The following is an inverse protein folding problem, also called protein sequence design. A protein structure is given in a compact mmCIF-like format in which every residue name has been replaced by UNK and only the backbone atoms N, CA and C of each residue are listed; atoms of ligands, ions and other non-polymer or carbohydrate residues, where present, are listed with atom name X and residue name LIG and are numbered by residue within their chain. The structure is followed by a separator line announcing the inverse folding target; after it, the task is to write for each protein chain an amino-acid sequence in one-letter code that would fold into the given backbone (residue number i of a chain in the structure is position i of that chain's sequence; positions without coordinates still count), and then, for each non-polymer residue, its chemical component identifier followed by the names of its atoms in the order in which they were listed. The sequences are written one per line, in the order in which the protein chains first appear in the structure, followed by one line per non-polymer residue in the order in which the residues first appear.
data_IF_976645404321
#
_entry.id   IF_976645404321
#
_cell.length_a   1.000
_cell.length_b   1.000
_cell.length_c   1.000
_cell.angle_alpha   90.00
_cell.angle_beta   90.00
_cell.angle_gamma   90.00
#
_symmetry.space_group_name_H-M   'P 1'
#
loop_
_entity.id
_entity.type
_entity.pdbx_description
1 polymer ?
#
# COMPACT_ATOMS: atom_id res chain seq x y z
N UNK A 1 32.86 7.30 26.71
CA UNK A 1 31.72 5.99 26.44
C UNK A 1 31.29 6.36 24.44
N UNK A 2 31.62 6.23 24.28
CA UNK A 2 30.89 6.35 22.74
C UNK A 2 29.78 5.82 22.35
N UNK A 3 28.65 6.12 22.47
CA UNK A 3 27.25 5.29 21.73
C UNK A 3 27.59 5.30 20.15
N UNK A 4 27.71 3.69 20.00
CA UNK A 4 27.71 3.66 18.43
C UNK A 4 26.31 3.25 17.73
N UNK A 5 26.13 4.36 17.18
CA UNK A 5 24.71 4.64 16.40
C UNK A 5 24.92 3.60 15.29
N UNK A 6 23.66 2.90 15.54
CA UNK A 6 23.53 2.20 14.56
C UNK A 6 23.19 2.65 13.45
N UNK A 7 23.71 2.41 12.33
CA UNK A 7 23.06 3.42 11.06
C UNK A 7 21.34 2.88 10.47
N UNK A 8 20.35 3.54 11.04
CA UNK A 8 19.42 2.94 10.51
C UNK A 8 19.14 2.92 9.37
N UNK A 9 18.65 1.71 8.66
CA UNK A 9 18.74 1.66 7.70
C UNK A 9 17.23 1.91 7.11
N UNK A 10 17.08 2.41 6.08
CA UNK A 10 16.06 3.02 5.20
C UNK A 10 15.27 2.44 4.68
N UNK A 11 14.48 1.23 4.87
CA UNK A 11 13.78 0.43 3.95
C UNK A 11 12.37 1.45 3.97
N UNK A 12 11.96 1.51 2.43
CA UNK A 12 11.38 1.99 1.93
C UNK A 12 10.69 0.70 0.95
N UNK A 13 9.06 0.62 1.65
CA UNK A 13 8.43 -0.44 1.13
C UNK A 13 7.06 0.26 0.08
N UNK A 14 7.53 -0.13 -0.81
CA UNK A 14 6.13 -0.13 -2.09
C UNK A 14 5.27 -1.35 -2.02
N UNK A 15 3.97 -0.97 -1.86
CA UNK A 15 3.18 -2.51 -2.04
C UNK A 15 2.65 -1.94 -3.19
N UNK A 16 2.85 -2.00 -4.43
CA UNK A 16 1.89 -2.64 -5.27
C UNK A 16 1.34 -3.98 -5.11
N UNK A 17 -0.18 -3.74 -4.30
CA UNK A 17 -0.85 -4.59 -3.81
C UNK A 17 -0.83 -5.52 -5.16
N UNK A 18 -0.05 -6.75 -5.44
CA UNK A 18 0.04 -7.93 -6.28
C UNK A 18 -0.75 -9.05 -5.49
N UNK A 19 -1.85 -9.14 -5.57
CA UNK A 19 -2.60 -10.86 -5.30
C UNK A 19 -1.44 -11.62 -5.19
N UNK A 20 -1.26 -12.33 -4.05
CA UNK A 20 -0.12 -13.23 -4.22
C UNK A 20 -0.85 -14.54 -5.27
N UNK A 21 -0.17 -14.97 -6.24
CA UNK A 21 -0.74 -16.39 -7.35
C UNK A 21 0.14 -17.01 -6.36
N UNK A 22 -0.68 -17.88 -5.41
CA UNK A 22 -0.57 -19.33 -4.89
C UNK A 22 0.19 -19.88 -5.40
N UNK A 23 1.00 -20.68 -5.09
CA UNK A 23 1.73 -22.10 -5.68
C UNK A 23 0.64 -22.82 -5.97
N UNK A 24 0.68 -23.54 -7.02
CA UNK A 24 -0.16 -24.55 -7.39
C UNK A 24 -0.72 -25.87 -6.16
N UNK A 25 -1.11 -25.56 -5.42
CA UNK A 25 -2.06 -26.55 -4.49
C UNK A 25 -2.32 -27.84 -5.37
N UNK A 26 -1.57 -29.26 -5.17
CA UNK A 26 -2.15 -30.19 -6.07
C UNK A 26 -4.02 -30.60 -6.15
N UNK A 27 -4.37 -30.80 -7.60
CA UNK A 27 -5.79 -30.27 -7.63
C UNK A 27 -6.62 -31.53 -6.86
N UNK A 28 -7.45 -31.23 -5.83
CA UNK A 28 -8.21 -31.75 -4.70
C UNK A 28 -9.48 -32.03 -5.93
N UNK A 29 -9.47 -33.35 -6.37
CA UNK A 29 -10.87 -34.16 -7.06
C UNK A 29 -11.63 -33.29 -6.25
N UNK A 30 -12.80 -32.62 -6.74
CA UNK A 30 -14.05 -32.71 -5.82
C UNK A 30 -14.88 -34.03 -5.03
N UNK A 31 -14.92 -34.42 -3.83
CA UNK A 31 -15.61 -34.83 -3.66
C UNK A 31 -16.89 -34.60 -3.97
N UNK A 32 -17.61 -36.03 -3.73
CA UNK A 32 -18.87 -35.64 -4.74
C UNK A 32 -19.71 -34.93 -3.22
N UNK A 33 -20.27 -34.19 -3.85
CA UNK A 33 -21.55 -33.08 -3.36
C UNK A 33 -22.78 -33.64 -2.60
N UNK A 34 -22.13 -34.22 -1.16
CA UNK A 34 -23.73 -34.64 -0.10
C UNK A 34 -24.76 -33.59 -0.69
N UNK A 35 -25.85 -34.73 -0.76
CA UNK A 35 -27.44 -34.07 -0.96
C UNK A 35 -27.43 -32.84 0.52
N UNK A 36 -27.49 -31.53 0.68
CA UNK A 36 -27.58 -30.97 2.03
C UNK A 36 -29.16 -31.99 3.29
N UNK A 37 -28.86 -31.30 4.40
CA UNK A 37 -29.71 -32.37 4.79
C UNK A 37 -30.84 -31.47 5.03
N UNK A 38 -32.34 -31.92 4.93
CA UNK A 38 -33.20 -30.63 4.88
C UNK A 38 -33.00 -30.35 6.30
N UNK A 39 -32.66 -28.90 6.55
CA UNK A 39 -32.64 -28.30 7.85
C UNK A 39 -33.78 -27.53 7.75
N UNK A 40 -34.77 -28.22 8.69
CA UNK A 40 -36.33 -28.15 9.35
C UNK A 40 -35.69 -26.71 10.01
N UNK A 41 -36.51 -25.44 9.76
CA UNK A 41 -36.64 -24.32 11.12
C UNK A 41 -36.13 -23.61 10.77
N UNK A 42 -35.22 -23.15 9.49
CA UNK A 42 -34.80 -21.65 9.37
C UNK A 42 -35.09 -20.80 9.22
N UNK A 43 -35.70 -19.18 9.45
CA UNK A 43 -35.89 -18.29 8.84
C UNK A 43 -35.95 -17.92 7.54
N UNK A 44 -36.67 -17.62 6.62
CA UNK A 44 -36.22 -17.67 5.05
C UNK A 44 -35.66 -16.59 4.61
N UNK A 45 -34.58 -15.54 5.62
CA UNK A 45 -33.74 -14.07 4.84
C UNK A 45 -32.92 -14.01 6.00
N UNK A 46 -32.62 -14.66 6.36
CA UNK A 46 -30.79 -14.26 7.46
C UNK A 46 -30.07 -14.10 6.66
N UNK A 47 -30.00 -13.86 5.02
CA UNK A 47 -28.53 -13.45 4.24
C UNK A 47 -29.33 -11.66 4.18
N UNK A 48 -30.69 -11.33 4.35
CA UNK A 48 -31.18 -9.93 3.91
C UNK A 48 -31.26 -9.57 5.50
N UNK A 49 -31.02 -10.06 6.75
CA UNK A 49 -31.28 -9.65 7.91
C UNK A 49 -29.52 -9.40 8.29
N UNK A 50 -28.51 -10.11 7.40
CA UNK A 50 -27.31 -9.67 7.68
C UNK A 50 -26.70 -8.99 7.08
N UNK A 51 -27.38 -8.21 5.66
CA UNK A 51 -27.32 -7.29 4.93
C UNK A 51 -27.90 -5.86 5.12
N UNK A 52 -29.08 -5.56 6.03
CA UNK A 52 -29.55 -4.94 6.90
C UNK A 52 -28.45 -4.62 7.63
N UNK A 53 -27.90 -5.50 8.94
CA UNK A 53 -26.80 -5.15 9.93
C UNK A 53 -26.21 -4.47 9.44
N UNK A 54 -25.10 -4.62 8.02
CA UNK A 54 -24.17 -3.95 7.49
C UNK A 54 -24.60 -2.72 6.88
N UNK A 55 -25.44 -2.11 6.01
CA UNK A 55 -25.83 -1.04 5.88
C UNK A 55 -26.12 -0.17 7.05
N UNK A 56 -26.38 -0.64 8.43
CA UNK A 56 -26.84 -0.24 9.46
C UNK A 56 -25.72 0.25 9.99
N UNK A 57 -25.00 -0.67 10.28
CA UNK A 57 -23.81 -0.59 10.52
C UNK A 57 -22.85 0.96 9.70
N UNK A 58 -22.59 0.34 8.21
CA UNK A 58 -22.17 1.71 7.49
C UNK A 58 -22.72 3.09 8.29
N UNK A 59 -23.95 3.30 7.85
CA UNK A 59 -24.67 4.10 8.02
C UNK A 59 -24.49 5.21 9.34
N UNK A 60 -24.65 4.23 10.29
CA UNK A 60 -24.22 4.53 11.93
C UNK A 60 -22.38 5.24 12.12
N UNK A 61 -21.48 4.51 11.68
CA UNK A 61 -19.95 5.25 11.04
C UNK A 61 -20.14 6.25 10.42
N UNK A 62 -20.68 6.80 9.45
CA UNK A 62 -20.72 7.76 8.70
C UNK A 62 -21.65 9.16 9.27
N UNK A 63 -22.54 8.64 9.89
CA UNK A 63 -23.12 9.28 11.04
C UNK A 63 -22.87 9.79 12.30
N UNK A 64 -21.63 9.40 13.00
CA UNK A 64 -21.02 8.85 13.73
C UNK A 64 -21.57 8.76 15.14
N UNK A 65 -22.91 7.89 14.88
CA UNK A 65 -23.85 7.62 15.63
C UNK A 65 -23.03 5.96 16.72
N UNK A 66 -22.63 6.77 17.90
CA UNK A 66 -22.10 5.64 18.39
C UNK A 66 -22.80 4.65 19.08
N UNK A 67 -24.26 4.67 18.96
CA UNK A 67 -25.28 4.54 19.99
C UNK A 67 -26.06 3.06 19.37
N UNK A 68 -26.35 3.52 17.54
CA UNK A 68 -26.41 3.01 16.34
C UNK A 68 -25.64 1.81 16.33
N UNK A 69 -24.18 2.15 15.94
CA UNK A 69 -23.14 0.85 16.09
C UNK A 69 -22.41 0.20 16.97
N UNK A 70 -22.93 0.81 17.96
CA UNK A 70 -22.89 -0.40 19.37
C UNK A 70 -23.86 -1.49 19.32
N UNK A 71 -25.05 -0.71 19.12
CA UNK A 71 -26.37 -1.53 19.33
C UNK A 71 -26.15 -3.20 18.06
N UNK A 72 -25.60 -2.20 17.05
CA UNK A 72 -25.38 -3.74 15.89
C UNK A 72 -24.15 -4.86 16.39
N UNK A 73 -23.50 -4.85 17.53
CA UNK A 73 -22.52 -5.32 17.80
C UNK A 73 -22.88 -6.37 18.89
N UNK A 74 -22.19 -7.32 19.58
CA UNK A 74 -22.05 -7.98 20.10
C UNK A 74 -20.96 -8.08 20.91
N UNK A 75 -20.39 -8.33 22.27
CA UNK A 75 -19.45 -8.57 23.03
C UNK A 75 -18.41 -7.52 23.28
N UNK A 76 -17.30 -7.64 22.97
CA UNK A 76 -16.08 -6.95 22.96
C UNK A 76 -15.71 -6.12 21.98
N UNK A 77 -16.68 -6.80 20.47
CA UNK A 77 -16.64 -5.66 19.62
C UNK A 77 -17.37 -3.83 19.43
N UNK A 78 -18.32 -4.02 20.65
CA UNK A 78 -18.87 -3.27 21.32
C UNK A 78 -17.76 -1.96 21.53
N UNK A 79 -16.92 -2.41 22.40
CA UNK A 79 -15.94 -1.13 22.67
C UNK A 79 -14.83 -0.93 21.43
N UNK A 80 -14.51 -1.88 20.79
CA UNK A 80 -14.00 -1.30 19.29
C UNK A 80 -14.67 -0.04 18.30
N UNK A 81 -15.66 -0.76 18.35
CA UNK A 81 -17.04 0.19 17.71
C UNK A 81 -16.93 1.69 18.48
N UNK A 82 -17.03 1.74 19.80
CA UNK A 82 -17.31 2.70 20.02
C UNK A 82 -15.66 3.74 20.41
N UNK A 83 -14.88 3.13 20.12
CA UNK A 83 -13.85 4.06 20.39
C UNK A 83 -13.58 4.52 18.57
N UNK A 84 -13.84 3.25 17.87
CA UNK A 84 -13.58 3.92 16.55
C UNK A 84 -14.44 4.81 16.31
N UNK A 85 -15.78 4.98 16.36
CA UNK A 85 -16.24 6.06 16.04
C UNK A 85 -15.66 7.19 17.21
N UNK A 86 -15.06 7.33 18.08
CA UNK A 86 -14.73 8.43 18.74
C UNK A 86 -13.29 8.95 18.25
N UNK A 87 -13.07 7.98 17.08
CA UNK A 87 -11.80 8.46 16.57
C UNK A 87 -12.25 9.26 15.06
N UNK A 88 -13.20 8.72 14.77
CA UNK A 88 -13.52 9.48 13.74
C UNK A 88 -13.92 10.61 13.40
N UNK A 89 -14.73 10.90 14.62
CA UNK A 89 -14.97 12.62 15.23
C UNK A 89 -13.93 13.29 14.66
N UNK A 90 -13.10 13.53 14.43
CA UNK A 90 -11.83 14.13 14.25
C UNK A 90 -11.64 14.21 12.74
N UNK A 91 -11.79 13.72 11.83
CA UNK A 91 -12.00 13.08 10.36
C UNK A 91 -13.23 14.48 10.24
N UNK A 92 -12.79 15.26 9.33
CA UNK A 92 -14.22 16.47 8.81
C UNK A 92 -15.14 15.98 7.59
N UNK A 93 -15.24 14.80 7.49
CA UNK A 93 -16.11 13.85 6.38
C UNK A 93 -15.77 12.60 6.13
N UNK A 94 -16.68 11.09 6.55
CA UNK A 94 -15.81 10.02 6.17
C UNK A 94 -17.65 9.67 5.17
N UNK A 95 -17.12 9.02 4.06
CA UNK A 95 -17.96 8.00 3.29
C UNK A 95 -17.37 6.24 3.43
N UNK A 96 -18.93 5.86 4.28
CA UNK A 96 -18.60 4.51 3.76
C UNK A 96 -19.54 3.51 2.71
N UNK A 97 -18.99 2.94 2.04
CA UNK A 97 -20.13 1.54 1.50
C UNK A 97 -19.49 0.52 2.06
N UNK A 98 -20.17 -0.47 2.17
CA UNK A 98 -19.86 -1.74 2.39
C UNK A 98 -20.53 -2.87 0.90
N UNK A 99 -19.68 -3.71 0.72
CA UNK A 99 -20.08 -4.21 -0.34
C UNK A 99 -19.65 -5.60 0.35
N UNK A 100 -20.23 -6.59 0.18
CA UNK A 100 -20.67 -7.97 0.65
C UNK A 100 -19.85 -8.49 -0.45
N UNK A 101 -18.98 -9.54 -0.70
CA UNK A 101 -18.54 -10.09 -1.41
C UNK A 101 -18.49 -11.83 -0.97
N UNK A 102 -18.56 -11.99 -0.26
CA UNK A 102 -19.10 -13.66 0.42
C UNK A 102 -19.66 -13.37 1.82
N UNK A 103 -20.54 -14.37 1.80
CA UNK A 103 -21.69 -14.76 3.26
C UNK A 103 -21.41 -16.62 3.22
N UNK A 104 -20.55 -16.58 4.11
CA UNK A 104 -21.04 -18.04 4.55
C UNK A 104 -22.13 -18.27 5.89
N UNK A 105 -23.26 -18.78 6.06
CA UNK A 105 -24.17 -18.72 7.38
C UNK A 105 -24.02 -20.46 7.68
N UNK A 106 -23.35 -20.80 9.04
CA UNK A 106 -23.68 -22.21 9.50
C UNK A 106 -24.52 -21.71 11.36
N UNK A 107 -26.02 -22.22 11.09
CA UNK A 107 -26.76 -21.98 12.33
C UNK A 107 -27.07 -20.71 12.81
N UNK A 108 -26.51 -20.14 14.05
CA UNK A 108 -26.73 -19.03 14.95
C UNK A 108 -25.06 -18.45 14.23
N UNK A 109 -23.87 -18.86 13.59
CA UNK A 109 -23.24 -18.11 12.98
C UNK A 109 -23.11 -17.66 11.71
N UNK A 110 -22.41 -16.70 11.39
CA UNK A 110 -22.22 -16.15 9.49
C UNK A 110 -20.81 -15.40 9.65
N UNK A 111 -19.88 -16.09 8.94
CA UNK A 111 -18.87 -15.87 8.42
C UNK A 111 -18.66 -14.42 7.10
N UNK A 112 -18.34 -13.50 7.38
CA UNK A 112 -18.70 -12.22 6.01
C UNK A 112 -17.32 -11.85 5.40
N UNK A 113 -16.62 -11.99 4.34
CA UNK A 113 -16.13 -11.39 3.65
C UNK A 113 -16.48 -10.24 3.09
N UNK A 114 -16.18 -9.45 3.06
CA UNK A 114 -16.91 -7.40 2.56
C UNK A 114 -15.06 -7.06 2.11
N UNK A 115 -15.68 -6.26 1.28
CA UNK A 115 -14.52 -4.85 1.16
C UNK A 115 -15.63 -3.29 1.15
N UNK A 116 -14.68 -3.00 2.16
CA UNK A 116 -15.16 -1.57 2.91
C UNK A 116 -14.35 -0.50 1.81
N UNK A 117 -15.68 0.39 1.56
CA UNK A 117 -15.26 1.82 0.38
C UNK A 117 -15.43 2.86 1.49
N UNK A 118 -13.83 3.50 1.82
CA UNK A 118 -14.05 4.68 2.48
C UNK A 118 -13.42 6.08 1.65
N UNK A 119 -13.56 7.16 2.21
CA UNK A 119 -13.33 8.81 1.33
C UNK A 119 -13.09 9.43 2.70
N UNK A 120 -12.32 9.78 2.77
CA UNK A 120 -11.38 10.78 3.73
C UNK A 120 -12.16 12.46 2.89
N UNK A 121 -12.70 13.43 3.43
CA UNK A 121 -13.13 14.75 3.54
C UNK A 121 -11.26 15.30 2.51
N UNK A 122 -11.79 16.05 1.39
CA UNK A 122 -10.86 16.56 0.82
C UNK A 122 -9.72 15.20 -0.59
N UNK A 123 -9.82 14.00 -0.36
CA UNK A 123 -9.58 12.95 -1.31
C UNK A 123 -10.89 12.73 -2.80
N UNK A 124 -10.40 12.80 -3.75
CA UNK A 124 -11.31 12.73 -4.89
C UNK A 124 -11.56 11.31 -4.65
N UNK A 125 -11.16 9.91 -4.73
CA UNK A 125 -11.38 8.82 -4.37
C UNK A 125 -11.57 7.87 -3.66
N UNK A 126 -12.37 6.68 -3.34
CA UNK A 126 -12.12 6.15 -2.38
C UNK A 126 -10.61 5.48 -2.37
N UNK A 127 -11.02 5.36 -0.67
CA UNK A 127 -9.76 3.72 -0.40
C UNK A 127 -10.80 2.73 -0.19
N UNK A 128 -10.34 1.46 -0.81
CA UNK A 128 -11.07 -0.13 -0.41
C UNK A 128 -10.24 -0.35 0.42
N UNK A 129 -10.26 -1.32 1.59
CA UNK A 129 -10.09 -2.32 2.45
C UNK A 129 -11.18 -3.14 2.70
N UNK A 130 -10.02 -4.92 2.41
CA UNK A 130 -10.73 -6.21 2.93
C UNK A 130 -11.01 -6.47 4.36
N UNK A 131 -12.02 -6.62 4.74
CA UNK A 131 -12.77 -7.22 5.87
C UNK A 131 -13.08 -8.39 5.91
N UNK A 132 -12.97 -8.80 6.86
CA UNK A 132 -13.35 -10.24 7.82
C UNK A 132 -14.53 -10.16 8.92
N UNK A 133 -15.89 -10.41 9.05
CA UNK A 133 -16.91 -9.85 10.07
C UNK A 133 -17.23 -11.44 10.32
N UNK A 134 -17.38 -11.77 12.15
CA UNK A 134 -18.06 -13.01 12.17
C UNK A 134 -19.08 -12.31 13.11
N UNK A 135 -20.39 -12.27 12.66
CA UNK A 135 -21.63 -12.24 12.92
C UNK A 135 -22.22 -13.46 13.95
N UNK A 136 -23.43 -13.39 14.89
CA UNK A 136 -23.71 -14.23 15.69
C UNK A 136 -25.63 -14.11 15.47
N UNK A 137 -25.83 -14.57 15.59
CA UNK A 137 -27.44 -14.22 16.00
C UNK A 137 -27.92 -14.58 17.54
N UNK A 138 -28.48 -13.70 18.21
CA UNK A 138 -29.05 -12.89 19.46
C UNK A 138 -30.94 -13.22 19.47
N UNK A 139 -31.14 -12.96 20.65
CA UNK A 139 -32.70 -12.72 20.49
C UNK A 139 -33.31 -11.67 19.85
N UNK A 140 -32.18 -10.70 20.11
CA UNK A 140 -32.49 -9.42 19.50
C UNK A 140 -31.75 -9.43 17.66
N UNK A 141 -31.70 -10.52 17.19
CA UNK A 141 -31.14 -10.71 15.63
C UNK A 141 -29.46 -10.61 15.59
N UNK A 142 -29.23 -10.80 14.21
CA UNK A 142 -28.00 -10.45 14.14
C UNK A 142 -27.26 -9.31 14.53
N UNK A 143 -26.23 -9.83 15.23
CA UNK A 143 -24.59 -8.91 15.89
C UNK A 143 -23.59 -9.11 15.19
N UNK A 144 -22.93 -7.89 15.15
CA UNK A 144 -21.08 -8.29 14.88
C UNK A 144 -20.46 -8.86 15.87
N UNK A 145 -20.19 -9.87 16.29
CA UNK A 145 -19.04 -10.11 17.49
C UNK A 145 -17.99 -10.06 17.34
N UNK A 146 -17.48 -9.73 15.85
CA UNK A 146 -15.73 -8.80 15.55
C UNK A 146 -15.87 -8.70 14.38
N UNK A 147 -14.72 -7.80 13.71
CA UNK A 147 -14.69 -6.72 12.75
C UNK A 147 -13.53 -6.97 12.81
N UNK A 148 -12.50 -7.30 11.79
CA UNK A 148 -11.58 -7.48 11.32
C UNK A 148 -10.77 -6.90 10.54
N UNK A 149 -9.86 -6.14 9.71
CA UNK A 149 -8.89 -6.11 8.61
C UNK A 149 -8.16 -7.45 8.48
N UNK A 150 -8.57 -7.94 6.81
CA UNK A 150 -7.70 -8.84 6.33
C UNK A 150 -6.00 -8.33 6.43
N UNK A 151 -6.07 -7.04 5.96
CA UNK A 151 -4.56 -6.47 5.16
C UNK A 151 -4.46 -5.30 6.33
N UNK A 152 -5.10 -4.07 5.64
CA UNK A 152 -4.59 -2.84 6.43
C UNK A 152 -5.84 -2.46 7.11
N UNK A 153 -6.27 -2.14 8.59
CA UNK A 153 -6.77 -1.25 9.77
C UNK A 153 -7.44 -0.30 8.99
N UNK A 154 -8.54 0.33 9.46
CA UNK A 154 -8.62 1.68 8.78
C UNK A 154 -7.88 2.93 10.09
N UNK A 155 -7.33 3.57 9.72
CA UNK A 155 -6.76 4.36 10.37
C UNK A 155 -7.43 4.87 11.94
N UNK A 156 -8.21 5.33 11.98
CA UNK A 156 -9.28 5.51 12.84
C UNK A 156 -9.72 4.50 14.28
N UNK A 157 -9.31 2.77 13.68
CA UNK A 157 -9.23 1.74 14.07
C UNK A 157 -7.49 1.87 15.20
N UNK A 158 -6.87 2.69 14.48
CA UNK A 158 -5.27 2.39 15.36
C UNK A 158 -5.08 3.54 16.43
N UNK A 159 -5.69 4.54 15.90
CA UNK A 159 -5.24 6.02 16.49
C UNK A 159 -6.22 6.74 16.28
N UNK A 160 -6.38 7.93 17.63
CA UNK A 160 -7.16 9.27 17.10
C UNK A 160 -6.58 10.54 16.74
N UNK A 161 -6.36 9.67 14.87
CA UNK A 161 -5.93 11.22 14.04
C UNK A 161 -6.46 12.36 14.05
N UNK A 162 -5.92 13.45 13.64
CA UNK A 162 -6.16 14.41 13.62
C UNK A 162 -5.91 14.89 12.18
N UNK A 163 -6.94 15.49 11.60
CA UNK A 163 -7.15 15.81 9.95
C UNK A 163 -6.39 17.05 9.63
N UNK A 164 -5.71 17.30 8.82
CA UNK A 164 -4.94 18.38 8.69
C UNK A 164 -4.76 18.50 6.64
N UNK A 165 -5.32 19.79 6.47
CA UNK A 165 -4.95 20.53 5.12
C UNK A 165 -3.86 20.85 4.72
N UNK A 166 -3.59 20.71 3.50
CA UNK A 166 -2.21 21.62 2.81
C UNK A 166 -2.90 21.52 1.31
N UNK A 167 -2.70 22.20 0.13
CA UNK A 167 -2.78 22.27 -1.26
C UNK A 167 -2.31 20.66 -1.55
N UNK A 168 -3.28 20.07 -2.38
CA UNK A 168 -2.38 18.69 -3.10
C UNK A 168 -2.37 17.38 -1.55
N UNK A 169 -2.69 17.85 -0.18
CA UNK A 169 -2.88 16.96 1.11
C UNK A 169 -3.83 16.74 1.88
N UNK A 170 -3.71 15.47 2.45
CA UNK A 170 -4.67 15.54 3.51
C UNK A 170 -3.87 14.99 4.60
N UNK A 171 -3.21 15.34 5.53
CA UNK A 171 -2.55 15.16 6.50
C UNK A 171 -3.01 14.34 7.60
N UNK A 172 -3.06 13.43 8.04
CA UNK A 172 -3.65 12.38 9.23
C UNK A 172 -2.46 11.99 10.51
N UNK A 173 -2.65 13.04 11.35
CA UNK A 173 -1.72 12.67 12.37
C UNK A 173 -2.30 12.49 13.73
N UNK A 174 -1.89 11.41 14.75
CA UNK A 174 -1.76 11.35 15.85
C UNK A 174 -1.03 12.31 16.94
N UNK A 175 -2.00 12.53 18.35
CA UNK A 175 -0.69 13.34 19.05
C UNK A 175 0.15 13.16 19.15
N UNK A 176 0.94 14.07 19.62
CA UNK A 176 2.37 14.10 19.72
C UNK A 176 3.34 14.30 18.37
N UNK A 177 2.93 14.06 17.42
CA UNK A 177 3.40 14.49 15.71
C UNK A 177 3.72 15.41 15.15
N UNK A 178 4.68 15.95 15.37
CA UNK A 178 4.92 17.37 14.52
C UNK A 178 3.75 18.13 13.00
N UNK A 179 3.27 17.54 13.39
CA UNK A 179 1.46 17.93 11.42
C UNK A 179 2.20 19.01 11.00
N UNK A 180 3.10 19.92 11.89
CA UNK A 180 3.06 21.51 10.84
C UNK A 180 4.33 21.26 10.08
N UNK A 181 5.40 20.82 10.61
CA UNK A 181 6.87 20.58 10.20
C UNK A 181 6.69 19.44 9.02
N UNK A 182 6.13 18.21 9.28
CA UNK A 182 5.12 17.25 8.33
C UNK A 182 4.65 18.06 7.03
N UNK A 183 3.38 19.09 7.47
CA UNK A 183 2.77 19.26 6.16
C UNK A 183 3.75 20.05 5.12
N UNK A 184 4.59 21.05 6.02
CA UNK A 184 5.77 21.82 5.44
C UNK A 184 6.96 20.94 4.24
N UNK A 185 7.34 20.24 4.80
CA UNK A 185 8.37 19.13 3.96
C UNK A 185 7.56 18.47 3.05
N UNK A 186 5.75 18.15 3.47
CA UNK A 186 5.41 17.47 2.07
C UNK A 186 4.95 18.46 0.83
N UNK A 187 4.69 19.46 1.19
CA UNK A 187 4.17 20.73 0.52
C UNK A 187 5.43 21.38 -0.16
N UNK A 188 6.81 21.19 0.21
CA UNK A 188 8.11 21.33 -0.33
C UNK A 188 8.12 20.53 -1.63
N UNK A 189 8.14 19.07 -1.04
CA UNK A 189 8.98 17.92 -1.99
C UNK A 189 7.24 17.47 -2.91
N UNK A 190 6.18 18.29 -2.72
CA UNK A 190 5.28 18.16 -3.94
C UNK A 190 5.44 18.95 -5.21
N UNK A 191 6.27 20.49 -4.83
CA UNK A 191 6.55 21.67 -5.51
C UNK A 191 7.84 21.21 -6.22
N UNK A 192 8.71 19.95 -5.63
CA UNK A 192 10.05 19.70 -6.34
C UNK A 192 9.52 18.72 -7.40
N UNK A 193 8.62 17.62 -6.91
CA UNK A 193 8.60 16.65 -8.25
C UNK A 193 7.63 17.15 -9.14
N UNK A 194 6.68 18.34 -8.93
CA UNK A 194 6.04 18.79 -9.79
C UNK A 194 7.03 19.60 -10.40
N UNK A 195 8.23 20.34 -9.99
CA UNK A 195 9.51 21.07 -11.06
C UNK A 195 10.07 19.83 -12.17
N UNK A 196 10.39 18.19 -10.87
CA UNK A 196 10.64 17.49 -11.79
C UNK A 196 9.90 16.33 -12.94
N UNK A 197 8.88 16.69 -12.89
CA UNK A 197 7.92 15.92 -13.48
C UNK A 197 6.47 16.90 -14.51
N UNK A 198 7.35 18.12 -15.24
CA UNK A 198 6.55 19.31 -15.43
C UNK A 198 5.32 18.99 -16.73
N UNK A 199 5.17 17.89 -17.26
CA UNK A 199 4.67 17.27 -18.08
C UNK A 199 3.39 16.21 -17.86
N UNK A 200 3.65 15.94 -16.42
CA UNK A 200 2.72 14.99 -15.95
C UNK A 200 1.73 15.73 -14.68
N UNK A 201 0.94 15.34 -14.88
CA UNK A 201 -0.62 15.25 -13.68
C UNK A 201 -0.15 14.99 -12.53
N UNK A 202 0.17 15.45 -11.40
CA UNK A 202 0.65 14.41 -10.35
C UNK A 202 -0.97 14.54 -9.71
N UNK A 203 -0.63 13.87 -8.96
CA UNK A 203 -1.89 13.52 -7.95
C UNK A 203 -2.69 15.19 -7.44
N UNK A 204 -4.33 15.03 -7.57
CA UNK A 204 -4.89 16.30 -7.04
C UNK A 204 -4.94 16.45 -5.64
N UNK A 205 -4.67 15.17 -4.87
CA UNK A 205 -5.10 15.08 -3.66
C UNK A 205 -3.85 13.54 -2.80
N UNK A 206 -3.40 13.11 -1.36
CA UNK A 206 -2.68 12.76 -1.57
C UNK A 206 -2.90 12.76 0.12
N UNK A 207 -3.53 11.24 0.44
CA UNK A 207 -3.46 11.00 1.72
C UNK A 207 -2.14 10.31 2.47
N UNK A 208 -1.18 11.24 3.50
CA UNK A 208 -0.62 10.80 4.37
C UNK A 208 -1.26 10.40 5.51
N UNK A 209 -0.44 9.67 6.02
CA UNK A 209 -0.74 8.94 7.39
C UNK A 209 0.26 9.27 8.44
N UNK A 210 0.43 10.14 9.14
CA UNK A 210 1.91 10.25 10.09
C UNK A 210 1.69 9.21 11.16
N UNK A 211 2.31 8.21 11.46
CA UNK A 211 2.77 6.76 12.69
C UNK A 211 3.70 7.49 13.84
N UNK A 212 3.34 7.61 15.07
CA UNK A 212 4.09 8.15 15.86
C UNK A 212 5.57 7.01 16.20
N UNK A 213 5.29 5.84 15.57
CA UNK A 213 6.26 4.87 15.86
C UNK A 213 6.19 3.59 15.02
N UNK A 214 7.14 3.31 15.22
CA UNK A 214 7.14 1.76 13.91
C UNK A 214 6.30 0.79 13.95
N UNK A 215 5.95 0.62 15.15
CA UNK A 215 4.74 -0.01 15.88
C UNK A 215 3.41 0.52 15.25
N UNK A 216 3.07 1.30 15.08
CA UNK A 216 1.62 2.16 14.64
C UNK A 216 1.87 2.44 13.27
N UNK A 217 3.06 2.31 12.54
CA UNK A 217 3.24 2.31 11.30
C UNK A 217 2.87 0.72 10.86
N UNK A 218 3.62 -0.14 11.39
CA UNK A 218 3.24 -1.82 10.94
C UNK A 218 1.88 -2.10 10.89
N UNK A 219 1.19 -1.24 11.83
CA UNK A 219 -0.30 -1.58 12.26
C UNK A 219 -1.25 -0.96 11.02
N UNK A 220 -0.68 0.14 10.70
CA UNK A 220 -1.72 0.97 9.73
C UNK A 220 -0.86 0.37 8.21
N UNK A 221 -0.09 -0.17 7.95
CA UNK A 221 0.86 -0.78 6.88
C UNK A 221 0.13 -2.18 6.78
N UNK A 222 -0.41 -2.98 7.75
CA UNK A 222 -0.85 -4.45 8.03
C UNK A 222 0.38 -5.83 8.27
N UNK A 223 1.41 -4.68 8.22
CA UNK A 223 2.88 -5.65 7.84
C UNK A 223 3.69 -5.17 9.31
N UNK A 224 4.67 -5.61 9.56
CA UNK A 224 5.73 -5.38 10.52
C UNK A 224 6.32 -3.97 9.21
N UNK A 225 6.82 -3.02 10.33
CA UNK A 225 7.62 -2.12 9.39
C UNK A 225 8.74 -0.99 10.34
N UNK A 226 9.42 -3.03 10.47
CA UNK A 226 11.17 -2.37 10.79
C UNK A 226 12.01 -1.74 9.64
N UNK A 227 12.65 -0.99 10.40
CA UNK A 227 13.63 0.02 9.67
C UNK A 227 13.11 1.06 8.70
N UNK A 228 11.79 0.92 8.50
CA UNK A 228 11.22 1.76 7.91
C UNK A 228 11.30 3.06 8.09
N UNK A 229 11.29 4.11 7.22
CA UNK A 229 11.25 5.73 7.99
C UNK A 229 9.69 6.38 7.34
N UNK A 230 9.50 5.63 5.49
CA UNK A 230 7.93 6.15 5.01
C UNK A 230 7.72 4.64 4.56
N UNK A 231 6.81 4.76 3.66
CA UNK A 231 6.19 4.16 2.90
C UNK A 231 5.24 4.69 2.02
N UNK A 232 4.91 4.20 0.34
CA UNK A 232 4.25 4.56 -0.53
C UNK A 232 2.74 3.02 -0.17
N UNK A 233 1.64 3.36 -0.15
CA UNK A 233 0.87 2.84 -0.51
C UNK A 233 -0.21 2.78 -1.14
N UNK A 234 -0.72 1.50 -2.33
CA UNK A 234 -1.89 1.71 -2.66
C UNK A 234 -2.95 1.33 -2.70
N UNK A 235 -4.07 1.39 -2.65
CA UNK A 235 -5.27 0.88 -3.10
C UNK A 235 -5.48 0.44 -4.50
N UNK A 236 -5.51 -0.73 -4.93
CA UNK A 236 -5.84 -1.29 -6.13
C UNK A 236 -6.86 -2.64 -6.27
N UNK A 237 -7.70 -2.17 -7.24
CA UNK A 237 -8.17 -2.45 -7.78
C UNK A 237 -7.99 -3.97 -8.58
N UNK A 238 -8.83 -5.27 -8.67
CA UNK A 238 -8.52 -6.22 -9.45
C UNK A 238 -9.58 -5.96 -10.22
N UNK A 239 -9.55 -6.41 -11.55
CA UNK A 239 -10.55 -6.57 -12.58
C UNK A 239 -10.97 -7.94 -12.48
N UNK A 240 -12.14 -7.94 -13.09
CA UNK A 240 -13.20 -9.58 -12.87
C UNK A 240 -12.14 -10.82 -13.14
N UNK A 241 -11.34 -10.30 -13.96
CA UNK A 241 -10.21 -11.85 -14.40
C UNK A 241 -8.92 -11.57 -13.62
N UNK A 242 -8.66 -12.70 -12.97
CA UNK A 242 -7.59 -12.50 -11.51
C UNK A 242 -6.47 -13.04 -12.61
N UNK A 243 -6.27 -13.15 -14.04
CA UNK A 243 -5.16 -13.10 -14.97
C UNK A 243 -4.73 -12.15 -15.78
N UNK A 244 -5.31 -11.26 -16.01
CA UNK A 244 -5.51 -10.01 -16.60
C UNK A 244 -5.44 -8.27 -15.86
N UNK A 245 -4.13 -8.41 -15.35
CA UNK A 245 -3.30 -6.68 -14.75
C UNK A 245 -4.17 -5.95 -14.58
N UNK A 246 -3.51 -5.56 -13.09
CA UNK A 246 -4.25 -4.50 -12.29
C UNK A 246 -4.46 -3.02 -13.24
N UNK A 247 -5.78 -3.77 -13.06
CA UNK A 247 -6.32 -2.58 -14.09
C UNK A 247 -7.00 -1.66 -13.85
N UNK A 248 -6.52 -1.10 -12.62
CA UNK A 248 -6.87 0.27 -12.02
C UNK A 248 -6.26 0.62 -10.49
N UNK A 249 -5.49 1.47 -10.23
CA UNK A 249 -5.26 2.23 -9.40
C UNK A 249 -6.64 2.84 -8.93
N UNK A 250 -7.29 2.71 -8.06
CA UNK A 250 -8.58 3.77 -8.12
C UNK A 250 -8.49 4.44 -6.86
N UNK A 251 -7.31 4.65 -6.05
CA UNK A 251 -7.26 5.38 -4.94
C UNK A 251 -6.13 6.04 -5.22
N UNK A 252 -6.51 7.87 -4.80
CA UNK A 252 -5.22 8.54 -4.18
C UNK A 252 -4.39 7.98 -2.91
N UNK A 253 -2.93 7.95 -2.93
CA UNK A 253 -2.18 6.78 -2.28
C UNK A 253 -2.14 7.79 -1.08
N UNK A 254 -1.99 6.83 0.05
CA UNK A 254 -1.74 6.46 1.32
C UNK A 254 -0.15 6.45 1.32
N UNK A 255 0.51 7.50 2.04
CA UNK A 255 1.86 7.27 2.55
C UNK A 255 1.74 7.68 4.39
N UNK A 256 2.38 6.50 4.90
CA UNK A 256 2.73 6.20 6.35
C UNK A 256 3.79 6.82 6.45
N UNK A 257 3.98 7.65 7.26
CA UNK A 257 5.50 8.04 7.69
C UNK A 257 5.83 7.76 9.13
N UNK A 258 6.63 7.55 9.22
CA UNK A 258 6.81 7.12 11.40
C UNK A 258 8.03 8.28 11.67
N UNK A 259 7.51 8.52 13.01
CA UNK A 259 7.87 9.55 13.42
C UNK A 259 9.52 9.73 13.62
N UNK A 260 9.80 8.76 13.29
CA UNK A 260 11.38 8.60 13.04
C UNK A 260 12.07 9.44 11.87
N UNK A 261 11.00 9.85 10.75
CA UNK A 261 11.49 10.90 9.77
C UNK A 261 12.14 12.05 10.59
N UNK A 262 11.29 12.35 11.60
CA UNK A 262 11.76 14.03 11.89
C UNK A 262 13.29 14.23 12.80
N UNK A 263 13.96 12.48 13.54
CA UNK A 263 15.20 12.60 13.78
C UNK A 263 15.89 12.50 12.41
N UNK A 264 15.47 12.50 11.11
CA UNK A 264 16.89 12.78 10.09
C UNK A 264 17.13 14.07 9.79
N UNK A 265 18.22 14.12 9.19
CA UNK A 265 19.09 15.61 8.62
C UNK A 265 17.56 15.94 7.56
N UNK A 266 17.94 17.81 7.24
CA UNK A 266 16.91 18.16 6.99
C UNK A 266 17.03 17.56 5.15
N UNK A 267 18.13 17.45 4.45
CA UNK A 267 17.97 17.24 3.20
C UNK A 267 17.60 15.52 3.13
N UNK A 268 17.61 14.87 4.07
CA UNK A 268 17.46 13.20 4.17
C UNK A 268 15.86 13.12 4.05
N UNK A 269 15.38 14.36 5.13
CA UNK A 269 13.70 14.01 5.42
C UNK A 269 13.24 14.55 3.87
N UNK A 270 13.63 15.32 3.40
CA UNK A 270 13.09 15.82 2.00
C UNK A 270 13.31 14.63 0.67
N UNK A 271 14.51 14.29 0.94
CA UNK A 271 14.64 13.35 -0.05
C UNK A 271 13.56 12.21 0.23
N UNK A 272 13.07 11.68 1.20
CA UNK A 272 12.40 10.34 2.34
C UNK A 272 11.00 10.86 1.26
N UNK A 273 10.55 12.62 1.65
CA UNK A 273 9.46 12.59 1.56
C UNK A 273 9.34 12.91 -0.92
N UNK A 274 10.21 13.53 -0.98
CA UNK A 274 10.33 13.01 -2.79
C UNK A 274 10.03 11.68 -3.49
N UNK A 275 10.73 10.55 -2.44
CA UNK A 275 10.90 9.52 -2.69
C UNK A 275 9.16 8.98 -3.08
N UNK A 276 8.90 9.03 -1.61
CA UNK A 276 7.87 8.25 -1.33
C UNK A 276 5.99 8.79 -2.56
N UNK A 277 6.45 10.38 -2.66
CA UNK A 277 5.35 11.30 -3.38
C UNK A 277 5.79 10.79 -4.92
N UNK A 278 7.15 10.70 -5.22
CA UNK A 278 7.00 9.85 -6.39
C UNK A 278 6.54 8.67 -6.94
N UNK A 279 6.47 7.49 -5.71
CA UNK A 279 6.04 6.53 -6.11
C UNK A 279 4.48 6.94 -6.24
N UNK A 280 3.77 7.95 -5.26
CA UNK A 280 2.46 7.93 -5.42
C UNK A 280 2.25 9.22 -7.03
N UNK A 281 3.04 9.65 -7.13
CA UNK A 281 3.13 10.49 -8.68
C UNK A 281 2.86 9.42 -9.97
N UNK A 282 3.48 8.73 -9.84
CA UNK A 282 3.58 7.07 -10.90
C UNK A 282 2.80 6.39 -10.65
N UNK A 283 1.55 6.42 -9.74
CA UNK A 283 0.90 4.93 -9.82
C UNK A 283 -0.28 4.71 -11.00
N UNK A 284 -0.76 6.09 -11.59
CA UNK A 284 -1.22 5.74 -12.99
C UNK A 284 -0.27 5.11 -13.98
N UNK A 285 0.35 4.90 -13.36
CA UNK A 285 1.91 4.22 -14.87
C UNK A 285 2.17 3.07 -14.20
N UNK A 286 1.87 3.08 -12.98
CA UNK A 286 2.25 1.35 -12.29
C UNK A 286 1.49 0.38 -12.79
N UNK A 287 1.99 -0.90 -13.42
CA UNK A 287 0.96 -1.69 -13.57
C UNK A 287 1.49 -3.00 -12.60
N UNK A 288 1.06 -4.29 -12.86
CA UNK A 288 1.22 -4.99 -12.17
C UNK A 288 2.40 -6.19 -13.02
N UNK A 289 3.31 -5.17 -14.26
CA UNK A 289 4.32 -5.70 -14.93
C UNK A 289 5.26 -5.11 -14.31
N UNK A 290 4.90 -3.79 -13.92
CA UNK A 290 6.52 -2.82 -13.22
C UNK A 290 7.24 -3.40 -12.51
N UNK A 291 8.24 -3.43 -13.10
CA UNK A 291 9.74 -4.85 -12.01
C UNK A 291 9.83 -3.71 -10.55
N UNK A 292 9.69 -3.92 -9.45
CA UNK A 292 10.08 -3.57 -8.00
C UNK A 292 11.32 -2.50 -8.31
N UNK A 293 12.83 -3.38 -8.79
CA UNK A 293 13.60 -2.37 -8.76
C UNK A 293 13.78 -0.81 -10.04
N UNK A 294 12.66 -1.38 -10.80
CA UNK A 294 12.24 0.25 -11.58
C UNK A 294 11.60 1.09 -11.15
N UNK A 295 10.72 0.50 -10.06
CA UNK A 295 9.87 1.64 -9.33
C UNK A 295 10.53 2.31 -8.25
N UNK A 296 11.54 1.67 -7.61
CA UNK A 296 12.92 2.27 -6.91
C UNK A 296 13.64 3.09 -7.97
N UNK A 297 14.37 2.62 -8.55
CA UNK A 297 15.45 3.72 -9.42
C UNK A 297 14.87 5.01 -9.85
N UNK A 298 13.35 4.88 -10.19
CA UNK A 298 12.48 6.07 -11.08
C UNK A 298 12.44 6.70 -9.50
N UNK A 299 12.94 6.36 -8.53
CA UNK A 299 11.85 7.39 -7.29
C UNK A 299 13.26 7.70 -6.71
N UNK A 300 14.37 6.72 -6.81
CA UNK A 300 15.67 7.28 -5.88
C UNK A 300 16.01 8.43 -6.86
N UNK A 301 16.27 8.13 -8.22
CA UNK A 301 16.77 8.80 -9.05
C UNK A 301 16.22 10.82 -8.76
N UNK A 302 14.93 10.70 -8.78
CA UNK A 302 13.77 11.80 -8.57
C UNK A 302 13.66 12.64 -7.38
N UNK A 303 14.41 11.58 -6.37
CA UNK A 303 14.93 12.41 -4.74
C UNK A 303 16.22 12.60 -4.66
N UNK A 304 16.87 12.38 -5.80
CA UNK A 304 18.19 12.68 -5.36
C UNK A 304 18.81 12.02 -4.06
N UNK A 305 18.38 10.84 -3.60
CA UNK A 305 19.11 9.93 -2.57
C UNK A 305 20.10 9.45 -2.68
N UNK A 306 21.44 10.10 -2.12
CA UNK A 306 22.41 9.63 -1.82
C UNK A 306 22.91 8.61 -1.30
N UNK A 307 21.98 8.30 -0.16
CA UNK A 307 21.85 7.06 0.64
C UNK A 307 21.70 5.60 -0.29
N UNK A 308 21.58 5.82 -1.78
CA UNK A 308 21.63 4.25 -2.68
C UNK A 308 23.34 4.12 -3.55
N UNK A 309 23.97 5.68 -3.42
CA UNK A 309 25.39 5.77 -3.77
C UNK A 309 26.01 5.33 -2.72
N UNK A 310 25.29 5.21 -0.97
CA UNK A 310 26.16 4.86 0.00
C UNK A 310 25.89 3.05 0.66
N UNK A 311 24.29 2.79 0.35
CA UNK A 311 24.37 1.52 0.38
C UNK A 311 25.39 0.41 -0.80
N UNK A 312 25.22 1.20 -1.31
CA UNK A 312 26.03 0.42 -3.10
C UNK A 312 27.71 0.16 -2.64
N UNK A 313 28.06 1.16 -2.26
CA UNK A 313 29.46 1.60 -1.27
C UNK A 313 29.76 0.41 -0.67
N UNK A 314 28.63 0.50 0.67
CA UNK A 314 28.75 -0.34 1.57
C UNK A 314 28.70 -2.02 1.01
N UNK A 315 27.66 -2.33 0.17
CA UNK A 315 27.38 -3.79 -0.54
C UNK A 315 28.58 -4.26 -0.96
N UNK A 316 28.99 -3.21 -1.82
CA UNK A 316 30.50 -3.82 -2.74
C UNK A 316 31.66 -4.29 -1.61
N UNK A 317 31.79 -3.33 -0.15
CA UNK A 317 32.50 -3.99 0.98
C UNK A 317 32.35 -5.35 1.71
N UNK A 318 30.85 -5.55 1.21
CA UNK A 318 30.03 -6.63 1.82
C UNK A 318 29.88 -7.73 1.10
N UNK A 319 30.67 -8.20 0.19
CA UNK A 319 30.55 -9.39 -0.84
C UNK A 319 28.49 -9.56 -1.57
N UNK A 320 27.83 -8.58 -0.46
CA UNK A 320 26.05 -8.94 -1.50
C UNK A 320 25.67 -8.08 -2.71
N UNK A 321 25.53 -8.81 -3.68
CA UNK A 321 25.17 -8.66 -4.87
C UNK A 321 23.79 -8.83 -5.40
N UNK A 322 23.15 -8.18 -6.09
CA UNK A 322 21.53 -8.63 -6.18
C UNK A 322 21.11 -8.15 -7.61
N UNK A 323 20.81 -9.08 -8.54
CA UNK A 323 20.85 -8.72 -9.62
C UNK A 323 19.34 -8.08 -10.07
N UNK A 324 19.13 -7.15 -11.21
CA UNK A 324 17.91 -6.56 -11.36
C UNK A 324 17.18 -7.81 -12.23
N UNK A 325 17.35 -8.85 -12.57
CA UNK A 325 16.75 -10.30 -12.46
C UNK A 325 15.90 -10.86 -11.73
N UNK A 326 17.36 -10.97 -10.18
CA UNK A 326 15.85 -11.21 -9.27
C UNK A 326 15.20 -10.58 -8.18
N UNK A 327 15.06 -8.99 -9.03
CA UNK A 327 14.59 -8.18 -8.33
C UNK A 327 13.10 -7.26 -9.51
N UNK A 328 13.31 -8.46 -10.38
CA UNK A 328 11.89 -8.49 -11.30
C UNK A 328 10.61 -8.69 -10.64
N UNK A 329 10.99 -9.76 -9.54
CA UNK A 329 9.14 -10.27 -9.42
C UNK A 329 8.75 -9.72 -8.63
N UNK A 330 7.19 -9.41 -8.38
CA UNK A 330 6.64 -8.53 -7.08
C UNK A 330 7.21 -8.67 -5.72
N UNK A 331 7.18 -7.97 -4.91
CA UNK A 331 7.50 -8.05 -3.75
C UNK A 331 9.43 -8.57 -3.52
N UNK A 332 9.83 -8.67 -4.36
CA UNK A 332 11.27 -9.28 -4.32
C UNK A 332 11.92 -8.56 -3.49
N UNK A 333 12.23 -7.27 -3.20
CA UNK A 333 13.16 -6.48 -2.37
C UNK A 333 12.43 -6.37 -1.25
N UNK A 334 11.46 -6.98 -0.77
CA UNK A 334 11.10 -6.76 0.75
C UNK A 334 10.87 -8.56 1.11
N UNK A 335 11.50 -9.08 0.46
CA UNK A 335 11.65 -10.56 1.28
C UNK A 335 12.95 -10.44 1.66
N UNK A 336 14.22 -9.94 0.85
CA UNK A 336 15.55 -9.64 1.44
C UNK A 336 15.98 -9.28 2.75
N UNK A 337 16.84 -9.65 3.20
CA UNK A 337 17.54 -9.11 4.57
C UNK A 337 17.83 -7.77 4.57
N UNK A 338 18.42 -7.26 5.58
CA UNK A 338 18.98 -5.67 5.55
C UNK A 338 19.78 -5.50 4.48
N UNK A 339 20.65 -6.17 4.41
CA UNK A 339 22.20 -6.15 4.02
C UNK A 339 21.54 -6.19 1.72
N UNK A 340 20.74 -7.60 1.87
CA UNK A 340 20.56 -7.71 0.31
C UNK A 340 19.66 -6.86 -0.01
N UNK A 341 19.00 -6.45 0.49
CA UNK A 341 17.70 -4.83 0.50
C UNK A 341 18.55 -3.60 0.16
N UNK A 342 19.67 -3.53 1.17
CA UNK A 342 20.51 -2.38 0.83
C UNK A 342 21.39 -2.62 -0.73
N UNK A 343 21.57 -4.08 -1.16
CA UNK A 343 22.19 -4.22 -2.65
C UNK A 343 21.30 -3.87 -3.55
N UNK A 344 19.81 -4.37 -3.06
CA UNK A 344 18.99 -4.13 -4.40
C UNK A 344 18.61 -2.39 -4.44
N UNK A 345 18.35 -1.80 -3.59
CA UNK A 345 18.34 -0.77 -3.50
C UNK A 345 19.73 0.13 -4.65
N UNK A 346 20.91 -0.41 -3.87
CA UNK A 346 22.25 0.12 -4.90
C UNK A 346 21.77 -0.06 -6.13
N UNK A 347 21.44 -1.14 -6.53
CA UNK A 347 21.15 -2.27 -8.02
C UNK A 347 20.24 -0.96 -9.16
N UNK A 348 19.03 -0.95 -8.43
CA UNK A 348 18.07 -0.17 -8.87
C UNK A 348 18.78 1.56 -8.93
N UNK A 349 19.31 1.85 -8.26
CA UNK A 349 20.37 3.51 -8.21
C UNK A 349 20.84 3.44 -9.22
N UNK A 350 21.72 2.55 -10.04
CA UNK A 350 22.70 1.95 -10.53
C UNK A 350 22.12 1.74 -11.91
N UNK A 351 21.03 1.29 -12.15
CA UNK A 351 20.14 1.01 -13.48
C UNK A 351 19.58 2.83 -13.28
N UNK A 352 18.87 3.29 -12.55
CA UNK A 352 18.42 4.60 -12.98
C UNK A 352 19.43 5.00 -13.64
N UNK A 353 20.96 5.47 -13.07
CA UNK A 353 22.27 6.23 -13.80
C UNK A 353 22.60 5.48 -14.69
N UNK A 354 22.57 4.75 -15.06
CA UNK A 354 22.76 4.02 -16.74
C UNK A 354 21.62 4.49 -17.94
N UNK A 355 20.67 4.43 -17.35
CA UNK A 355 19.44 4.78 -17.99
C UNK A 355 19.38 5.81 -18.51
N UNK A 356 19.38 7.12 -17.16
CA UNK A 356 19.50 8.45 -17.47
C UNK A 356 20.68 8.87 -18.29
N UNK A 357 22.40 8.12 -18.23
CA UNK A 357 23.28 8.68 -18.90
C UNK A 357 22.79 8.30 -20.35
N UNK A 358 22.23 7.53 -20.57
CA UNK A 358 21.72 6.88 -22.19
C UNK A 358 20.74 8.02 -22.62
N UNK A 359 20.08 7.99 -22.12
CA UNK A 359 18.54 8.72 -22.73
C UNK A 359 18.34 9.85 -21.57
N UNK A 360 18.76 10.04 -20.70
CA UNK A 360 18.33 11.21 -19.62
C UNK A 360 16.90 10.66 -18.75
N UNK A 361 16.15 11.65 -18.11
CA UNK A 361 15.59 11.41 -17.10
C UNK A 361 13.89 10.91 -17.94
N UNK A 362 13.84 11.76 -18.97
CA UNK A 362 12.93 11.48 -20.16
C UNK A 362 12.61 9.69 -20.58
N UNK A 363 14.09 9.28 -20.67
CA UNK A 363 14.48 7.57 -21.30
C UNK A 363 13.97 6.80 -20.07
N UNK A 364 13.94 7.13 -18.89
CA UNK A 364 13.65 6.59 -17.61
C UNK A 364 12.19 6.24 -17.24
N UNK A 365 11.76 7.25 -17.52
CA UNK A 365 10.16 7.46 -17.60
C UNK A 365 9.55 6.96 -18.35
N UNK A 366 9.90 6.90 -19.98
CA UNK A 366 9.04 6.51 -20.61
C UNK A 366 9.46 4.61 -20.87
N UNK A 367 10.49 3.97 -20.66
CA UNK A 367 10.50 2.52 -20.07
C UNK A 367 10.01 2.28 -18.69
N UNK A 368 9.68 3.34 -18.14
CA UNK A 368 8.57 2.96 -16.63
C UNK A 368 7.34 2.94 -17.54
N UNK A 369 6.67 3.54 -17.75
CA UNK A 369 5.20 3.59 -19.09
C UNK A 369 5.21 2.77 -19.86
N UNK A 370 6.37 2.11 -20.65
CA UNK A 370 6.25 1.08 -21.34
C UNK A 370 6.18 -0.31 -20.60
N UNK A 371 5.42 -0.45 -19.17
CA UNK A 371 4.87 -1.37 -18.93
C UNK A 371 3.65 -1.36 -18.52
N UNK A 372 2.98 -0.35 -18.99
CA UNK A 372 1.50 -0.27 -19.60
C UNK A 372 0.88 -0.80 -20.15
N UNK A 373 1.81 -0.99 -21.43
CA UNK A 373 1.24 -1.72 -23.05
C UNK A 373 1.67 -3.29 -22.86
N UNK A 374 0.55 -3.75 -23.05
CA UNK A 374 0.17 -5.33 -22.71
C UNK A 374 1.18 -5.63 -24.48
N UNK A 375 1.70 -4.93 -25.73
CA UNK A 375 2.76 -5.65 -26.58
C UNK A 375 3.99 -5.89 -25.80
N UNK A 376 4.52 -5.56 -24.75
CA UNK A 376 5.80 -6.45 -24.34
C UNK A 376 5.39 -7.18 -23.11
N UNK A 377 4.56 -7.81 -23.22
CA UNK A 377 4.01 -9.16 -22.31
C UNK A 377 5.14 -10.41 -22.97
N UNK A 378 5.55 -10.73 -21.84
CA UNK A 378 6.27 -12.17 -21.70
C UNK A 378 6.18 -13.27 -21.06
N UNK A 379 6.62 -14.28 -21.17
CA UNK A 379 6.09 -15.52 -20.04
C UNK A 379 7.01 -15.24 -18.86
N UNK A 380 8.14 -14.62 -18.39
CA UNK A 380 8.28 -14.24 -17.21
C UNK A 380 8.11 -12.44 -17.37
N UNK A 381 8.70 -12.27 -15.96
CA UNK A 381 8.95 -11.06 -15.43
C UNK A 381 10.01 -10.62 -16.41
N UNK A 382 11.27 -11.61 -16.32
CA UNK A 382 12.65 -10.67 -16.73
C UNK A 382 12.30 -10.93 -18.14
N UNK A 383 11.78 -11.74 -19.08
CA UNK A 383 11.10 -11.62 -20.77
C UNK A 383 10.53 -10.48 -21.15
N UNK A 384 9.64 -9.82 -19.92
CA UNK A 384 8.80 -8.24 -20.41
C UNK A 384 9.81 -7.52 -20.07
N UNK A 385 10.36 -7.45 -19.19
CA UNK A 385 11.86 -6.49 -18.63
C UNK A 385 12.35 -6.61 -19.97
N UNK A 386 12.95 -7.34 -20.79
CA UNK A 386 14.05 -7.27 -21.50
C UNK A 386 13.44 -6.66 -22.82
N UNK A 387 12.34 -7.27 -23.23
CA UNK A 387 11.44 -6.85 -24.11
C UNK A 387 11.14 -5.36 -23.80
N UNK A 388 11.21 -4.72 -22.94
CA UNK A 388 10.74 -3.37 -22.68
C UNK A 388 11.73 -2.40 -22.65
N UNK A 389 13.00 -2.66 -22.16
CA UNK A 389 14.26 -2.33 -22.54
C UNK A 389 15.26 -1.89 -23.85
N UNK A 390 14.87 -3.28 -24.78
CA UNK A 390 15.07 -3.14 -26.22
C UNK A 390 13.96 -2.24 -27.17
N UNK A 391 12.59 -2.41 -26.18
CA UNK A 391 11.61 -1.44 -27.10
C UNK A 391 11.78 0.10 -26.68
N UNK A 392 12.54 0.06 -25.62
CA UNK A 392 12.44 2.05 -25.01
C UNK A 392 13.82 2.36 -25.34
N UNK A 393 14.94 1.52 -24.55
CA UNK A 393 16.38 2.21 -25.00
C UNK A 393 17.58 1.54 -25.37
N UNK A 394 16.97 0.44 -26.34
CA UNK A 394 18.00 -0.33 -27.50
C UNK A 394 19.10 -1.25 -26.52
N UNK A 395 18.45 -1.67 -25.35
CA UNK A 395 19.06 -2.27 -24.06
C UNK A 395 18.60 -3.52 -23.56
N UNK A 396 19.34 -4.77 -23.82
CA UNK A 396 18.94 -5.69 -23.60
C UNK A 396 19.21 -5.60 -21.80
N UNK A 397 18.59 -6.48 -20.60
CA UNK A 397 18.30 -6.51 -19.67
C UNK A 397 19.98 -6.84 -19.26
N UNK A 398 20.32 -8.17 -19.67
CA UNK A 398 21.94 -8.68 -19.11
C UNK A 398 22.65 -7.20 -19.92
N UNK A 399 22.71 -6.22 -20.57
CA UNK A 399 23.76 -5.53 -21.12
C UNK A 399 23.48 -4.32 -19.85
N UNK A 400 22.47 -4.12 -19.48
CA UNK A 400 21.97 -3.40 -18.23
C UNK A 400 22.58 -3.59 -17.16
N UNK A 401 22.34 -4.75 -16.62
CA UNK A 401 23.29 -5.63 -15.37
C UNK A 401 24.78 -5.43 -15.41
N UNK A 402 25.10 -5.76 -16.62
CA UNK A 402 26.86 -5.82 -17.02
C UNK A 402 27.31 -3.94 -16.31
N UNK A 403 26.30 -3.17 -17.59
CA UNK A 403 27.17 -2.04 -16.93
C UNK A 403 26.62 -0.93 -15.84
N UNK A 404 25.65 -1.87 -15.02
CA UNK A 404 25.60 -1.61 -13.42
C UNK A 404 26.67 -2.63 -12.80
N UNK A 405 27.09 -3.46 -12.59
CA UNK A 405 28.51 -3.87 -12.10
C UNK A 405 29.26 -3.47 -12.53
N UNK A 406 29.70 -2.73 -13.66
CA UNK A 406 30.90 -2.26 -14.23
C UNK A 406 30.91 -0.45 -13.59
N UNK A 407 29.89 -0.62 -12.75
CA UNK A 407 30.40 0.72 -12.06
C UNK A 407 31.01 0.70 -10.80
#
# INVERSE_FOLDING_TARGET
MARRLLPAGLVILVTAGCGGTGAGAPAVTPAPRSKPAETTGRPPDDAGAIEALLRQRALALERRDVAALTGTAAGPQRGRDRRSVRWTAQLSRLRVRVVSDELDITGDHAQIALTLSYRVRGMSRPFLTARSLTARRTSAGWRVSRDAARREPLPWEVAPFKATRAPHLVLLSPPGVDAARLRSGLSGAYRELESALPQRELPRSVLVIAARDASQAGQLAGRIARGVVALANASVQFGPKPALAVERVLAERMIVIDARWSELPAPERQSTLVHELTHTALNTATSGRTPPWLAEAVALHLSGDDRAAEARLRAAGAGASVGLRELCRPNSIFKLDGREQGAAYAASSGAAEVIVARRGTKGLLRLYEAFNNPAIDGPTCVATTDRALRRTLDMSLAELEAAVAGR
#
